data_IF_188124830049
#
_entry.id   IF_188124830049
#
_cell.length_a   1.000
_cell.length_b   1.000
_cell.length_c   1.000
_cell.angle_alpha   90.00
_cell.angle_beta   90.00
_cell.angle_gamma   90.00
#
_symmetry.space_group_name_H-M   'P 1'
#
loop_
_entity.id
_entity.type
_entity.pdbx_description
1 polymer ?
#
# COMPACT_ATOMS: atom_id res chain seq x y z
N UNK A 1 -28.37 -29.98 50.51
CA UNK A 1 -27.34 -30.72 50.62
C UNK A 1 -27.49 -31.58 49.06
N UNK A 2 -25.86 -31.80 48.40
CA UNK A 2 -25.87 -32.67 47.38
C UNK A 2 -26.31 -32.19 46.09
N UNK A 3 -25.47 -31.87 45.14
CA UNK A 3 -25.56 -31.43 43.42
C UNK A 3 -25.26 -33.09 42.99
N UNK A 4 -26.25 -33.11 42.15
CA UNK A 4 -25.47 -34.11 41.03
C UNK A 4 -26.01 -33.82 39.88
N UNK A 5 -25.25 -34.38 38.93
CA UNK A 5 -25.25 -33.58 37.75
C UNK A 5 -26.36 -34.05 36.12
N UNK A 6 -26.55 -33.90 35.66
CA UNK A 6 -26.54 -33.95 33.67
C UNK A 6 -27.66 -32.46 33.32
N UNK A 7 -27.28 -31.69 31.76
CA UNK A 7 -26.52 -32.02 30.99
C UNK A 7 -27.31 -31.29 29.76
N UNK A 8 -26.85 -30.24 29.54
CA UNK A 8 -26.56 -29.39 28.19
C UNK A 8 -28.13 -29.51 27.47
N UNK A 9 -29.02 -28.12 27.69
CA UNK A 9 -30.33 -28.72 26.41
C UNK A 9 -29.47 -26.75 26.02
N UNK A 10 -29.25 -26.81 24.94
CA UNK A 10 -29.01 -25.95 24.09
C UNK A 10 -29.03 -24.17 24.29
N UNK A 11 -27.41 -23.81 23.71
CA UNK A 11 -27.10 -22.70 23.56
C UNK A 11 -27.65 -22.20 22.34
N UNK A 12 -28.79 -21.13 22.22
CA UNK A 12 -29.54 -20.66 21.57
C UNK A 12 -28.43 -19.70 20.64
N UNK A 13 -28.87 -20.31 19.40
CA UNK A 13 -27.86 -19.97 17.98
C UNK A 13 -27.50 -18.87 18.00
N UNK A 14 -25.88 -18.34 17.62
CA UNK A 14 -25.16 -17.16 17.75
C UNK A 14 -26.29 -16.39 16.53
N UNK A 15 -26.14 -15.58 17.43
CA UNK A 15 -26.97 -14.20 16.70
C UNK A 15 -25.64 -13.38 16.25
N UNK A 16 -24.84 -13.77 15.20
CA UNK A 16 -24.03 -12.64 14.63
C UNK A 16 -23.69 -13.70 12.91
N UNK A 17 -24.81 -13.39 12.00
CA UNK A 17 -23.98 -13.39 10.38
C UNK A 17 -24.47 -12.23 10.61
N UNK A 18 -23.92 -11.16 10.69
CA UNK A 18 -23.56 -9.56 10.49
C UNK A 18 -23.10 -10.02 8.74
N UNK A 19 -24.08 -10.28 7.81
CA UNK A 19 -24.14 -10.69 6.50
C UNK A 19 -22.95 -9.21 6.00
N UNK A 20 -21.78 -10.13 5.86
CA UNK A 20 -20.86 -8.97 5.07
C UNK A 20 -20.84 -8.25 3.72
N UNK A 21 -21.70 -8.19 3.70
CA UNK A 21 -22.13 -7.55 2.46
C UNK A 21 -21.13 -7.20 1.31
N UNK A 22 -20.57 -7.62 0.76
CA UNK A 22 -19.09 -7.47 -0.22
C UNK A 22 -19.94 -6.81 -1.43
N UNK A 23 -20.69 -5.45 -1.14
CA UNK A 23 -20.95 -4.39 -2.22
C UNK A 23 -19.43 -4.43 -2.63
N UNK A 24 -19.66 -4.21 -3.82
CA UNK A 24 -18.83 -4.35 -4.74
C UNK A 24 -19.11 -2.80 -5.39
N UNK A 25 -19.11 -1.68 -4.09
CA UNK A 25 -19.46 -0.25 -4.35
C UNK A 25 -19.16 0.13 -5.97
N UNK A 26 -20.32 0.22 -6.72
CA UNK A 26 -19.51 1.14 -7.40
C UNK A 26 -18.81 2.59 -7.31
N UNK A 27 -17.75 3.03 -6.88
CA UNK A 27 -17.16 4.04 -6.72
C UNK A 27 -18.18 5.31 -6.91
N UNK A 28 -18.44 6.77 -6.31
CA UNK A 28 -19.47 7.91 -7.01
C UNK A 28 -18.80 8.05 -7.61
N UNK A 29 -20.00 8.39 -8.56
CA UNK A 29 -18.77 9.53 -9.30
C UNK A 29 -18.17 10.86 -9.07
N UNK A 30 -16.74 11.11 -9.98
CA UNK A 30 -16.18 12.11 -9.38
C UNK A 30 -16.97 13.79 -9.24
N UNK A 31 -17.12 14.49 -8.40
CA UNK A 31 -17.55 15.27 -7.66
C UNK A 31 -15.90 16.63 -8.74
N UNK A 32 -16.65 17.47 -8.80
CA UNK A 32 -15.40 18.60 -9.47
C UNK A 32 -14.72 19.03 -8.37
N UNK A 33 -15.15 19.38 -7.28
CA UNK A 33 -13.92 19.71 -5.83
C UNK A 33 -13.38 18.44 -5.48
N UNK A 34 -13.69 16.97 -5.77
CA UNK A 34 -12.80 15.64 -5.49
C UNK A 34 -12.03 15.86 -6.41
N UNK A 35 -12.33 16.54 -7.90
CA UNK A 35 -10.84 16.23 -8.60
C UNK A 35 -10.15 17.19 -8.51
N UNK A 36 -10.29 18.42 -8.08
CA UNK A 36 -9.30 19.39 -8.17
C UNK A 36 -8.80 19.57 -6.60
N UNK A 37 -9.22 18.76 -5.55
CA UNK A 37 -8.45 18.37 -4.24
C UNK A 37 -7.16 17.16 -4.75
N UNK A 38 -7.81 16.70 -5.58
CA UNK A 38 -6.80 14.92 -6.68
C UNK A 38 -6.04 15.60 -6.63
N UNK A 39 -6.10 16.78 -8.04
CA UNK A 39 -4.83 17.41 -8.65
C UNK A 39 -3.86 18.40 -7.81
N UNK A 40 -4.71 18.92 -6.54
CA UNK A 40 -3.93 20.03 -5.15
C UNK A 40 -2.93 18.69 -4.77
N UNK A 41 -3.46 17.83 -4.82
CA UNK A 41 -2.57 16.63 -3.65
C UNK A 41 -1.81 16.38 -4.67
N UNK A 42 -2.13 15.89 -5.97
CA UNK A 42 -1.76 15.82 -6.95
C UNK A 42 0.18 15.80 -7.29
N UNK A 43 -0.21 16.99 -7.60
CA UNK A 43 0.94 18.08 -7.26
C UNK A 43 1.87 18.43 -6.64
N UNK A 44 1.29 18.36 -5.34
CA UNK A 44 1.94 18.61 -3.85
C UNK A 44 2.57 17.34 -3.49
N UNK A 45 2.82 16.32 -4.26
CA UNK A 45 4.00 14.97 -4.61
C UNK A 45 3.27 14.02 -3.12
N UNK A 46 1.39 14.31 -2.57
CA UNK A 46 1.55 13.14 -1.83
C UNK A 46 1.55 11.44 -2.39
N UNK A 47 1.58 10.71 -1.91
CA UNK A 47 1.38 9.03 -2.84
C UNK A 47 0.05 9.03 -2.94
N UNK A 48 -0.37 8.20 -4.23
CA UNK A 48 -1.60 7.62 -4.36
C UNK A 48 -2.02 6.71 -2.97
N UNK A 49 -2.08 6.51 -2.31
CA UNK A 49 -2.46 5.85 -0.54
C UNK A 49 -2.82 7.13 0.08
N UNK A 50 -2.17 7.92 0.36
CA UNK A 50 -2.54 9.15 0.99
C UNK A 50 -3.34 9.78 0.61
N UNK A 51 -3.72 9.59 -0.81
CA UNK A 51 -4.82 10.64 -1.70
C UNK A 51 -6.15 9.73 -1.64
N UNK A 52 -5.86 8.88 -1.61
CA UNK A 52 -6.95 7.79 -1.60
C UNK A 52 -7.40 7.73 0.08
N UNK A 53 -6.95 7.60 0.59
CA UNK A 53 -6.92 7.81 2.61
C UNK A 53 -7.88 9.44 2.33
N UNK A 54 -7.13 10.42 2.17
CA UNK A 54 -8.01 12.10 2.35
C UNK A 54 -9.30 11.93 1.55
N UNK A 55 -9.22 11.51 0.46
CA UNK A 55 -10.85 11.51 -0.15
C UNK A 55 -11.45 10.48 -0.37
N UNK A 56 -11.37 9.56 0.85
CA UNK A 56 -11.84 8.26 1.22
C UNK A 56 -12.64 7.42 -0.26
N UNK A 57 -11.55 7.23 -0.64
CA UNK A 57 -11.10 6.31 -2.72
C UNK A 57 -10.22 5.33 -2.28
N UNK A 58 -10.50 4.14 -3.57
CA UNK A 58 -10.03 3.07 -3.27
C UNK A 58 -8.10 3.68 -4.42
N UNK A 59 -6.96 3.24 -3.71
CA UNK A 59 -6.11 3.44 -4.65
C UNK A 59 -6.14 3.23 -6.28
N UNK A 60 -6.96 2.48 -6.21
CA UNK A 60 -7.24 1.89 -7.94
C UNK A 60 -8.19 3.24 -8.83
N UNK A 61 -9.24 3.40 -8.22
CA UNK A 61 -10.10 4.67 -8.10
C UNK A 61 -9.23 5.92 -8.40
N UNK A 62 -8.23 6.44 -7.61
CA UNK A 62 -7.63 7.50 -7.61
C UNK A 62 -6.42 7.49 -9.01
N UNK A 63 -6.23 6.11 -8.72
CA UNK A 63 -5.07 5.99 -10.47
C UNK A 63 -6.19 6.21 -11.72
N UNK A 64 -7.06 5.60 -11.82
CA UNK A 64 -7.65 5.72 -12.91
C UNK A 64 -8.29 6.85 -13.47
N UNK A 65 -8.66 7.65 -12.21
CA UNK A 65 -8.90 9.25 -12.29
C UNK A 65 -7.95 9.78 -13.19
N UNK A 66 -6.92 9.94 -12.29
CA UNK A 66 -6.06 10.55 -12.34
C UNK A 66 -5.17 10.30 -14.13
N UNK A 67 -5.56 8.95 -14.69
CA UNK A 67 -5.06 8.44 -15.65
C UNK A 67 -6.37 8.78 -17.38
N UNK A 68 -7.46 9.19 -16.49
CA UNK A 68 -8.52 9.52 -17.30
C UNK A 68 -8.32 11.15 -17.85
N UNK A 69 -7.58 11.75 -16.79
CA UNK A 69 -7.16 13.60 -16.45
C UNK A 69 -5.84 13.59 -17.29
N UNK A 70 -5.26 12.31 -17.86
CA UNK A 70 -4.46 12.31 -18.93
C UNK A 70 -2.93 12.76 -17.93
N UNK A 71 -3.13 12.34 -16.63
CA UNK A 71 -1.29 12.87 -15.19
C UNK A 71 -0.52 11.60 -15.66
N UNK A 72 -0.04 11.67 -16.15
CA UNK A 72 1.26 10.71 -16.10
C UNK A 72 1.13 10.21 -14.41
N UNK A 73 1.28 8.47 -15.18
CA UNK A 73 1.35 8.01 -13.87
C UNK A 73 2.96 7.89 -13.17
N UNK A 74 2.80 8.15 -11.86
CA UNK A 74 4.05 8.88 -11.40
C UNK A 74 4.69 7.59 -11.35
N UNK A 75 6.43 8.08 -11.59
CA UNK A 75 7.31 7.64 -11.37
C UNK A 75 7.37 6.62 -10.34
N UNK A 76 6.96 5.63 -10.51
CA UNK A 76 6.85 4.36 -8.63
C UNK A 76 8.51 4.71 -8.25
N UNK A 77 8.72 4.97 -7.57
CA UNK A 77 9.87 6.02 -7.04
C UNK A 77 11.11 4.98 -7.56
N UNK A 78 11.32 5.41 -8.93
CA UNK A 78 12.06 4.42 -9.72
C UNK A 78 13.23 4.92 -9.38
N UNK A 79 13.86 3.91 -8.59
CA UNK A 79 15.57 3.82 -8.57
C UNK A 79 16.24 4.41 -9.59
N UNK A 80 17.18 5.21 -9.21
CA UNK A 80 17.70 5.95 -10.49
C UNK A 80 18.77 4.83 -10.95
N UNK A 81 19.48 5.35 -11.77
CA UNK A 81 20.88 4.25 -12.56
C UNK A 81 21.86 4.95 -11.30
N UNK A 82 21.73 6.33 -10.97
CA UNK A 82 22.90 6.62 -9.78
C UNK A 82 22.29 6.23 -8.70
N UNK A 83 21.32 5.72 -8.31
CA UNK A 83 21.41 4.58 -7.05
C UNK A 83 21.78 3.82 -7.35
N UNK A 84 21.15 2.81 -7.82
CA UNK A 84 21.27 1.43 -8.17
C UNK A 84 22.98 1.32 -8.27
N UNK A 85 24.01 2.37 -9.00
CA UNK A 85 25.38 2.58 -8.95
C UNK A 85 25.86 2.24 -7.64
N UNK A 86 25.47 2.83 -6.91
CA UNK A 86 25.31 3.73 -5.33
C UNK A 86 25.24 2.20 -4.37
N UNK A 87 24.01 1.95 -4.48
CA UNK A 87 23.40 0.50 -4.06
C UNK A 87 24.36 -0.51 -4.22
N UNK A 88 24.88 -1.02 -5.69
CA UNK A 88 25.82 -2.11 -6.01
C UNK A 88 27.28 -1.70 -5.47
N UNK A 89 27.40 -0.37 -5.40
CA UNK A 89 28.96 -0.21 -4.73
C UNK A 89 28.72 -0.36 -3.36
N UNK A 90 27.96 -0.09 -2.75
CA UNK A 90 28.02 0.21 -1.10
C UNK A 90 27.75 -1.31 -0.62
N UNK A 91 27.46 -2.21 -1.39
CA UNK A 91 27.49 -4.09 -1.56
C UNK A 91 28.31 -4.55 -1.46
N UNK A 92 28.65 -4.26 -2.82
CA UNK A 92 30.73 -4.48 -3.48
C UNK A 92 31.28 -4.32 -1.93
N UNK A 93 31.32 -2.94 -1.52
CA UNK A 93 32.06 -2.73 -0.18
C UNK A 93 31.77 -3.47 0.86
N UNK A 94 30.91 -4.68 1.05
CA UNK A 94 30.43 -5.67 2.59
C UNK A 94 29.59 -4.54 3.51
N UNK A 95 28.58 -3.82 3.00
CA UNK A 95 27.64 -3.26 3.61
C UNK A 95 26.13 -4.08 3.73
N UNK A 96 25.83 -4.17 5.01
CA UNK A 96 24.44 -4.77 5.09
C UNK A 96 23.57 -4.16 3.81
N UNK A 97 22.50 -5.02 3.63
CA UNK A 97 21.36 -4.09 3.11
C UNK A 97 20.73 -3.16 3.74
N UNK A 98 20.65 -3.50 5.11
CA UNK A 98 19.90 -2.04 5.95
C UNK A 98 20.90 -0.77 6.08
N UNK A 99 21.92 -1.32 6.29
CA UNK A 99 22.80 -0.03 6.28
C UNK A 99 22.95 0.97 4.93
N UNK A 100 23.03 0.12 3.92
CA UNK A 100 22.37 0.84 2.42
C UNK A 100 21.51 1.73 2.67
N UNK A 101 19.84 0.93 2.83
CA UNK A 101 18.86 1.33 3.14
C UNK A 101 18.70 2.86 3.79
N UNK A 102 19.69 2.89 5.48
CA UNK A 102 19.77 3.74 5.82
C UNK A 102 21.13 4.93 5.12
N UNK A 103 22.07 4.61 4.25
CA UNK A 103 22.71 5.99 3.37
C UNK A 103 21.97 5.93 2.56
N UNK A 104 21.13 5.55 1.52
CA UNK A 104 20.78 6.00 0.53
C UNK A 104 18.92 6.74 0.42
N UNK A 105 18.69 6.78 1.50
CA UNK A 105 17.25 7.07 2.50
C UNK A 105 16.20 6.05 1.65
N UNK A 106 16.88 5.23 1.26
CA UNK A 106 15.63 3.93 0.57
C UNK A 106 15.26 3.32 1.72
N UNK A 107 14.00 2.33 0.93
CA UNK A 107 13.18 1.27 2.22
C UNK A 107 14.40 -0.06 2.12
N UNK A 108 14.46 -0.86 3.18
CA UNK A 108 15.40 -1.59 2.86
C UNK A 108 14.90 -3.14 1.87
N UNK A 109 13.18 -3.14 1.53
CA UNK A 109 12.89 -3.82 0.49
C UNK A 109 13.30 -3.45 -0.83
N UNK A 110 12.99 -2.04 -0.79
CA UNK A 110 13.58 -1.55 -2.53
C UNK A 110 15.18 -1.41 -2.73
N UNK A 111 15.74 -1.58 -1.52
CA UNK A 111 17.27 -2.53 -2.01
C UNK A 111 17.40 -3.82 -1.94
N UNK A 112 16.78 -4.43 -1.10
CA UNK A 112 16.63 -5.92 -1.53
C UNK A 112 16.38 -6.40 -2.60
N UNK A 113 15.08 -5.52 -3.60
CA UNK A 113 14.36 -6.10 -4.75
C UNK A 113 15.83 -5.78 -5.93
N UNK A 114 16.35 -4.90 -5.99
CA UNK A 114 17.47 -4.04 -6.35
C UNK A 114 17.83 -5.29 -6.64
N UNK A 115 18.40 -5.69 -5.42
CA UNK A 115 19.49 -6.99 -5.51
C UNK A 115 19.29 -8.40 -5.93
N UNK A 116 17.79 -8.57 -5.36
CA UNK A 116 17.59 -9.81 -5.97
C UNK A 116 17.67 -9.72 -7.52
N UNK A 117 16.97 -8.63 -8.16
CA UNK A 117 16.77 -8.32 -9.48
C UNK A 117 18.66 -8.26 -10.23
N UNK A 118 19.48 -8.19 -9.72
CA UNK A 118 20.82 -8.20 -9.85
C UNK A 118 21.25 -9.21 -9.84
N UNK A 119 20.65 -9.95 -9.26
CA UNK A 119 21.23 -11.70 -8.84
C UNK A 119 22.37 -11.52 -7.48
N UNK A 120 22.41 -10.31 -7.08
CA UNK A 120 23.72 -10.26 -6.27
C UNK A 120 22.69 -10.85 -4.62
N UNK A 121 21.69 -11.23 -4.17
CA UNK A 121 21.39 -11.83 -3.26
C UNK A 121 19.96 -13.23 -3.86
N UNK A 122 20.17 -13.76 -2.95
CA UNK A 122 18.63 -14.78 -2.97
C UNK A 122 17.70 -14.34 -2.08
#
# INVERSE_FOLDING_TARGET
MSYEHSGSETVKGFEDDEVFELNRQQSPRWSEDETEKLLEMYNGGRSYSEMALELNRTYGSVQHKLMYLGMPARKLNRLTEKETNEIVKLFSQGKSQQQIAKITGRTYDSVRSLLRKLGKCS
#
